data_IF_049029199701
#
_entry.id   IF_049029199701
#
_cell.length_a   1.000
_cell.length_b   1.000
_cell.length_c   1.000
_cell.angle_alpha   90.00
_cell.angle_beta   90.00
_cell.angle_gamma   90.00
#
_symmetry.space_group_name_H-M   'P 1'
#
loop_
_entity.id
_entity.type
_entity.pdbx_description
1 polymer ?
#
# COMPACT_ATOMS: atom_id res chain seq x y z
N UNK A 1 -17.70 8.04 27.51
CA UNK A 1 -16.84 7.52 26.55
C UNK A 1 -15.49 9.06 26.69
N UNK A 2 -14.46 8.16 26.78
CA UNK A 2 -13.45 9.25 26.69
C UNK A 2 -12.72 9.37 25.61
N UNK A 3 -13.45 10.79 25.19
CA UNK A 3 -13.05 10.98 23.73
C UNK A 3 -11.75 11.45 23.43
N UNK A 4 -10.39 11.06 24.42
CA UNK A 4 -9.22 11.10 23.90
C UNK A 4 -8.41 9.98 23.36
N UNK A 5 -8.97 9.12 22.95
CA UNK A 5 -8.38 7.72 22.50
C UNK A 5 -8.22 7.74 21.00
N UNK A 6 -6.92 8.56 20.61
CA UNK A 6 -6.22 8.87 19.49
C UNK A 6 -6.24 7.81 18.76
N UNK A 7 -6.65 6.44 19.04
CA UNK A 7 -6.88 5.04 17.96
C UNK A 7 -8.49 5.33 17.47
N UNK A 8 -9.32 5.86 18.06
CA UNK A 8 -10.76 5.75 17.73
C UNK A 8 -10.64 7.21 16.21
N UNK A 9 -11.28 6.89 15.73
CA UNK A 9 -11.58 7.38 13.94
C UNK A 9 -12.66 7.89 14.83
N UNK A 10 -12.29 9.20 15.24
CA UNK A 10 -13.57 9.78 15.90
C UNK A 10 -15.13 9.87 14.95
N UNK A 11 -14.69 9.83 13.53
CA UNK A 11 -15.99 9.92 12.58
C UNK A 11 -15.35 8.90 11.85
N UNK A 12 -15.97 7.27 11.42
CA UNK A 12 -16.12 6.90 10.26
C UNK A 12 -15.62 7.66 8.91
N UNK A 13 -15.63 9.28 8.79
CA UNK A 13 -15.59 9.80 8.01
C UNK A 13 -14.16 10.36 7.28
N UNK A 14 -13.31 10.10 8.70
CA UNK A 14 -12.05 10.43 8.54
C UNK A 14 -11.25 8.93 7.83
N UNK A 15 -10.84 9.25 6.25
CA UNK A 15 -11.02 7.93 5.35
C UNK A 15 -8.94 7.53 5.14
N UNK A 16 -8.23 8.69 5.37
CA UNK A 16 -7.08 8.65 5.02
C UNK A 16 -6.11 9.46 6.24
N UNK A 17 -5.14 8.79 6.89
CA UNK A 17 -4.46 8.83 8.52
C UNK A 17 -2.74 8.57 7.55
N UNK A 18 -1.62 9.98 7.83
CA UNK A 18 -0.33 9.46 7.62
C UNK A 18 0.00 9.56 8.87
N UNK A 19 0.80 8.81 9.08
CA UNK A 19 1.84 9.28 10.42
C UNK A 19 3.18 8.94 9.96
N UNK A 20 3.99 10.03 10.80
CA UNK A 20 5.49 10.54 10.32
C UNK A 20 6.34 10.04 11.41
N UNK A 21 7.41 9.46 11.45
CA UNK A 21 8.30 9.71 12.85
C UNK A 21 9.87 8.76 12.27
N UNK A 22 10.47 9.08 12.99
CA UNK A 22 12.01 8.91 12.86
C UNK A 22 11.77 7.50 13.24
N UNK A 23 12.88 6.33 13.28
CA UNK A 23 13.67 5.22 13.85
C UNK A 23 13.30 5.73 15.22
N UNK A 24 13.11 4.80 16.20
CA UNK A 24 13.27 4.87 17.66
C UNK A 24 12.26 5.35 18.03
N UNK A 25 11.00 6.69 17.23
CA UNK A 25 9.89 6.85 18.10
C UNK A 25 8.57 6.40 18.22
N UNK A 26 8.54 5.07 17.74
CA UNK A 26 7.30 4.68 18.20
C UNK A 26 6.59 3.99 17.60
N UNK A 27 6.67 4.27 16.21
CA UNK A 27 5.85 3.81 14.68
C UNK A 27 5.61 2.57 14.74
N UNK A 28 6.42 2.24 14.98
CA UNK A 28 5.60 0.73 15.03
C UNK A 28 4.87 -0.10 15.89
N UNK A 29 5.34 0.35 17.18
CA UNK A 29 4.43 0.35 18.40
C UNK A 29 3.04 0.84 18.30
N UNK A 30 2.93 2.16 17.48
CA UNK A 30 1.50 2.57 17.51
C UNK A 30 0.77 1.82 16.46
N UNK A 31 1.84 1.34 15.25
CA UNK A 31 0.99 0.67 14.52
C UNK A 31 0.11 -0.54 14.80
N UNK A 32 0.83 -1.09 15.61
CA UNK A 32 0.17 -2.28 16.45
C UNK A 32 -0.95 -2.34 17.32
N UNK A 33 -0.90 -1.02 18.22
CA UNK A 33 -1.56 -0.80 18.85
C UNK A 33 -2.94 -0.16 18.51
N UNK A 34 -2.79 -0.06 17.06
CA UNK A 34 -3.94 0.95 16.27
C UNK A 34 -4.91 -0.59 16.11
N UNK A 35 -3.54 -1.36 15.03
CA UNK A 35 -4.39 -2.55 14.78
C UNK A 35 -5.03 -3.35 15.59
N UNK A 36 -4.82 -3.15 16.88
CA UNK A 36 -5.11 -3.98 18.12
C UNK A 36 -6.50 -3.18 18.33
N UNK A 37 -6.53 -2.22 18.59
CA UNK A 37 -7.40 -1.66 18.94
C UNK A 37 -8.80 -1.36 18.10
N UNK A 38 -8.32 -1.18 16.88
CA UNK A 38 -9.86 -1.17 15.59
C UNK A 38 -10.17 -2.75 15.57
N UNK A 39 -9.42 -4.00 15.84
CA UNK A 39 -9.75 -5.37 15.80
C UNK A 39 -10.77 -5.64 16.73
N UNK A 40 -10.35 -5.28 17.93
CA UNK A 40 -11.45 -5.29 19.04
C UNK A 40 -12.66 -4.88 19.36
N UNK A 41 -12.67 -3.44 18.77
CA UNK A 41 -13.71 -2.49 18.45
C UNK A 41 -14.85 -2.75 17.62
N UNK A 42 -13.83 -3.55 16.18
CA UNK A 42 -15.02 -3.43 15.01
C UNK A 42 -15.40 -4.81 14.42
N UNK A 43 -16.31 -5.51 15.10
CA UNK A 43 -16.01 -7.15 14.64
C UNK A 43 -16.53 -7.16 12.93
N UNK A 44 -17.34 -6.05 12.86
CA UNK A 44 -17.46 -6.62 10.97
C UNK A 44 -16.71 -5.94 9.98
N UNK A 45 -15.42 -5.23 10.37
CA UNK A 45 -15.00 -4.33 9.39
C UNK A 45 -13.87 -5.46 9.75
N UNK A 46 -13.21 -5.22 7.88
CA UNK A 46 -11.92 -5.95 7.34
C UNK A 46 -10.80 -4.83 7.90
N UNK A 47 -9.96 -5.80 8.19
CA UNK A 47 -8.27 -5.31 8.73
C UNK A 47 -7.31 -5.56 7.22
N UNK A 48 -6.26 -5.45 6.92
CA UNK A 48 -5.30 -5.50 6.34
C UNK A 48 -4.07 -4.31 6.74
N UNK A 49 -3.32 -5.65 6.62
CA UNK A 49 -1.75 -4.81 7.10
C UNK A 49 -0.90 -5.51 5.89
N UNK A 50 0.33 -4.39 5.55
CA UNK A 50 1.22 -4.52 4.75
C UNK A 50 2.25 -4.81 5.48
N UNK A 51 3.23 -5.65 5.89
CA UNK A 51 4.39 -5.57 6.25
C UNK A 51 5.32 -6.02 5.13
N UNK A 52 5.87 -4.34 4.65
CA UNK A 52 7.09 -4.49 4.16
C UNK A 52 8.29 -5.31 4.66
N UNK A 53 8.72 -5.00 5.65
CA UNK A 53 9.77 -4.98 6.31
C UNK A 53 10.11 -6.69 7.16
N UNK A 54 8.89 -7.27 7.18
CA UNK A 54 8.02 -8.43 7.56
C UNK A 54 8.59 -8.78 9.04
N UNK A 55 7.66 -10.00 9.41
CA UNK A 55 7.95 -10.30 10.81
C UNK A 55 7.41 -9.80 11.92
N UNK A 56 6.94 -8.24 11.71
CA UNK A 56 6.67 -7.05 12.76
C UNK A 56 5.58 -7.88 13.18
N UNK A 57 4.37 -8.21 12.52
CA UNK A 57 3.03 -8.38 12.78
C UNK A 57 2.94 -9.61 13.11
N UNK A 58 3.15 -10.36 12.74
CA UNK A 58 3.00 -11.99 12.43
C UNK A 58 2.51 -12.36 14.02
N UNK A 59 2.81 -12.24 14.63
CA UNK A 59 2.43 -12.25 16.53
C UNK A 59 0.98 -12.01 16.55
N UNK A 60 1.05 -11.27 16.67
CA UNK A 60 0.29 -9.65 16.99
C UNK A 60 -1.12 -10.74 15.93
N UNK A 61 -1.09 -10.61 14.43
CA UNK A 61 -2.31 -10.94 13.98
C UNK A 61 -2.54 -12.18 14.10
N UNK A 62 -1.92 -12.98 13.77
CA UNK A 62 -1.77 -14.81 14.80
C UNK A 62 -3.09 -14.17 15.99
N UNK A 63 -2.79 -13.99 16.93
CA UNK A 63 -3.24 -13.79 18.41
C UNK A 63 -4.79 -13.11 18.19
N UNK A 64 -4.63 -12.09 16.86
CA UNK A 64 -6.29 -11.85 17.07
C UNK A 64 -6.93 -12.66 15.78
N UNK A 65 -6.95 -13.65 15.66
CA UNK A 65 -7.11 -14.39 14.51
C UNK A 65 -7.10 -14.31 13.12
N UNK A 66 -5.88 -13.31 13.30
CA UNK A 66 -5.58 -12.88 11.83
C UNK A 66 -4.88 -14.60 10.74
N UNK A 67 -4.72 -13.96 9.48
CA UNK A 67 -4.29 -14.57 8.86
C UNK A 67 -3.07 -14.28 7.65
N UNK A 68 -2.19 -15.08 7.48
CA UNK A 68 -0.62 -14.29 6.98
C UNK A 68 -0.32 -14.80 5.42
N UNK A 69 -0.23 -13.95 4.93
CA UNK A 69 -0.02 -14.03 3.02
C UNK A 69 1.48 -13.54 3.35
N UNK A 70 2.02 -14.92 2.23
CA UNK A 70 3.84 -14.48 2.48
C UNK A 70 3.67 -13.70 0.98
N UNK A 71 5.18 -13.03 1.01
CA UNK A 71 5.45 -12.66 -0.61
C UNK A 71 5.57 -14.21 -1.44
N UNK A 72 5.64 -15.02 -1.10
CA UNK A 72 5.62 -16.41 -1.83
C UNK A 72 4.38 -16.83 -2.13
N UNK A 73 3.89 -16.62 -1.82
CA UNK A 73 2.32 -16.75 -2.19
C UNK A 73 1.62 -15.58 -2.69
N UNK A 74 1.81 -14.63 -2.24
CA UNK A 74 1.53 -13.50 -3.58
C UNK A 74 2.05 -14.02 -4.71
N UNK A 75 3.53 -14.12 -5.28
CA UNK A 75 3.64 -14.48 -6.58
C UNK A 75 3.78 -15.52 -6.98
N UNK A 76 3.07 -16.85 -6.31
CA UNK A 76 2.42 -18.16 -6.88
C UNK A 76 0.89 -17.52 -7.38
N UNK A 77 0.06 -16.14 -7.30
CA UNK A 77 -1.06 -15.93 -7.97
C UNK A 77 -0.64 -14.64 -8.73
N UNK A 78 0.50 -14.26 -9.12
CA UNK A 78 0.35 -13.92 -10.01
C UNK A 78 -0.29 -13.39 -11.34
N UNK A 79 -0.27 -14.46 -12.46
CA UNK A 79 -0.85 -14.50 -13.18
C UNK A 79 -2.56 -14.01 -12.93
N UNK A 80 -3.40 -14.41 -11.29
CA UNK A 80 -4.29 -14.25 -11.10
C UNK A 80 -4.80 -12.67 -10.61
N UNK A 81 -3.88 -12.55 -10.02
CA UNK A 81 -4.01 -11.39 -9.09
C UNK A 81 -3.86 -9.72 -10.59
N UNK A 82 -2.99 -10.17 -11.70
CA UNK A 82 -2.69 -8.95 -12.51
C UNK A 82 -3.37 -9.16 -14.25
N UNK A 83 -3.61 -10.13 -14.64
CA UNK A 83 -4.41 -11.01 -15.50
C UNK A 83 -5.66 -11.53 -15.32
N UNK A 84 -6.11 -11.80 -14.17
CA UNK A 84 -7.87 -12.54 -14.13
C UNK A 84 -8.76 -11.57 -14.63
N UNK A 85 -8.36 -10.25 -14.19
CA UNK A 85 -9.46 -9.07 -15.28
C UNK A 85 -9.30 -9.04 -16.20
N UNK A 86 -8.72 -9.42 -17.46
CA UNK A 86 -8.64 -9.14 -18.48
C UNK A 86 -9.75 -9.77 -19.60
N UNK A 87 -10.28 -10.59 -19.17
CA UNK A 87 -11.41 -11.64 -19.59
C UNK A 87 -13.38 -10.60 -19.33
N UNK A 88 -13.38 -10.30 -17.78
CA UNK A 88 -14.16 -9.00 -17.68
C UNK A 88 -14.88 -8.53 -18.34
N UNK A 89 -15.81 -8.56 -18.21
CA UNK A 89 -16.06 -7.32 -19.32
C UNK A 89 -16.31 -5.81 -18.88
N UNK A 90 -15.96 -5.77 -17.15
CA UNK A 90 -15.54 -4.41 -16.97
C UNK A 90 -14.80 -3.82 -17.42
N UNK A 91 -15.02 -2.71 -18.47
CA UNK A 91 -14.05 -1.52 -18.67
C UNK A 91 -12.98 -1.24 -17.66
N UNK A 92 -13.75 -1.02 -16.42
CA UNK A 92 -12.41 -0.31 -15.24
C UNK A 92 -11.09 -1.60 -14.62
N UNK A 93 -11.21 -2.34 -14.99
CA UNK A 93 -10.54 -3.69 -14.49
C UNK A 93 -9.26 -3.92 -15.09
N UNK A 94 -9.82 -3.39 -16.77
CA UNK A 94 -8.72 -3.51 -18.09
C UNK A 94 -7.89 -2.48 -17.93
N UNK A 95 -8.21 -1.12 -17.69
CA UNK A 95 -7.72 0.01 -17.81
C UNK A 95 -6.73 -0.29 -16.42
N UNK A 96 -6.42 -1.23 -15.38
CA UNK A 96 -5.98 -1.49 -14.40
C UNK A 96 -4.75 -2.24 -14.88
N UNK A 97 -4.32 -3.13 -15.39
CA UNK A 97 -3.75 -4.00 -15.54
C UNK A 97 -1.92 -3.59 -17.02
N UNK A 98 -2.76 -2.69 -17.60
CA UNK A 98 -1.51 -1.82 -18.49
C UNK A 98 -0.45 -1.07 -16.99
N UNK A 99 -1.54 -0.02 -16.25
CA UNK A 99 -0.74 0.26 -15.13
C UNK A 99 0.01 -0.38 -14.27
N UNK A 100 -0.27 -1.64 -13.56
CA UNK A 100 0.64 -2.46 -12.81
C UNK A 100 1.72 -2.88 -13.65
N UNK A 101 1.68 -3.21 -14.94
CA UNK A 101 2.90 -4.00 -16.08
C UNK A 101 3.50 -2.89 -15.88
N UNK A 102 3.16 -1.42 -16.27
CA UNK A 102 3.80 -0.18 -16.09
C UNK A 102 4.51 0.19 -15.01
N UNK A 103 4.17 -0.01 -14.02
CA UNK A 103 4.58 0.09 -12.45
C UNK A 103 5.76 -1.11 -12.32
N UNK A 104 5.67 -2.29 -12.56
CA UNK A 104 6.78 -3.15 -12.40
C UNK A 104 7.89 -3.01 -13.93
N UNK A 105 7.59 -2.70 -14.81
CA UNK A 105 8.96 -2.00 -15.84
C UNK A 105 9.57 -1.29 -15.36
N UNK A 106 9.08 -0.04 -14.54
CA UNK A 106 9.56 0.86 -14.15
C UNK A 106 10.35 0.45 -12.89
N UNK A 107 10.06 -0.10 -12.05
CA UNK A 107 10.51 -0.72 -10.87
C UNK A 107 11.73 -1.75 -11.09
N UNK A 108 11.69 -2.86 -12.55
CA UNK A 108 12.39 -3.19 -12.94
C UNK A 108 13.99 -2.65 -13.67
N UNK A 109 13.31 -1.92 -14.24
CA UNK A 109 13.87 -0.98 -15.82
C UNK A 109 14.74 0.16 -15.26
N UNK A 110 14.42 0.39 -13.75
CA UNK A 110 15.12 1.85 -13.08
C UNK A 110 14.59 3.27 -13.90
N UNK A 111 13.82 3.35 -14.42
CA UNK A 111 13.45 4.08 -15.23
C UNK A 111 11.96 4.23 -15.91
N UNK A 112 11.45 5.39 -16.28
CA UNK A 112 10.27 5.66 -17.29
C UNK A 112 10.36 5.24 -18.68
N UNK A 113 8.79 4.10 -18.70
CA UNK A 113 8.79 3.48 -19.88
C UNK A 113 8.63 4.93 -20.69
N UNK A 114 8.87 4.70 -22.36
CA UNK A 114 8.79 5.37 -23.66
C UNK A 114 7.42 5.39 -24.12
N UNK A 115 6.97 6.28 -24.98
CA UNK A 115 5.60 5.84 -25.40
C UNK A 115 6.15 4.76 -26.44
N UNK A 116 6.81 4.34 -27.05
CA UNK A 116 6.85 2.96 -27.80
C UNK A 116 6.57 1.82 -26.96
N UNK A 117 7.29 1.87 -26.11
CA UNK A 117 7.59 0.48 -25.11
C UNK A 117 5.98 0.45 -24.06
N UNK A 118 5.22 1.93 -24.36
CA UNK A 118 3.78 1.67 -23.55
C UNK A 118 3.15 1.40 -24.93
N UNK A 119 3.20 1.50 -26.22
CA UNK A 119 2.34 1.11 -26.80
C UNK A 119 2.53 -0.73 -27.72
N UNK A 120 3.67 -0.93 -27.28
CA UNK A 120 3.92 -2.03 -27.49
C UNK A 120 3.21 -3.11 -26.08
N UNK A 121 3.06 -2.65 -24.88
CA UNK A 121 2.17 -3.05 -24.24
C UNK A 121 1.22 -3.26 -24.09
N UNK A 122 0.56 -1.73 -24.45
CA UNK A 122 -0.96 -2.44 -24.67
C UNK A 122 -1.41 -3.38 -25.84
N UNK A 123 -0.40 -2.82 -27.12
CA UNK A 123 -0.96 -4.39 -28.15
C UNK A 123 -0.61 -5.75 -27.54
N UNK A 124 0.46 -5.91 -26.85
CA UNK A 124 0.59 -7.15 -26.16
C UNK A 124 -0.79 -7.75 -25.09
N UNK A 125 -1.39 -6.87 -24.99
CA UNK A 125 -2.25 -6.60 -23.85
C UNK A 125 -4.06 -7.22 -24.64
N UNK A 126 -3.85 -6.21 -25.69
CA UNK A 126 -4.82 -6.74 -26.63
C UNK A 126 -4.71 -7.96 -27.76
N UNK A 127 -3.99 -7.98 -27.78
CA UNK A 127 -3.68 -9.50 -28.13
C UNK A 127 -3.80 -10.64 -27.46
N UNK A 128 -3.73 -10.50 -25.99
CA UNK A 128 -4.32 -11.57 -24.81
C UNK A 128 -5.50 -11.82 -25.08
N UNK A 129 -6.27 -10.32 -25.01
CA UNK A 129 -7.85 -10.31 -24.74
C UNK A 129 -8.64 -11.05 -25.96
N UNK A 130 -7.90 -11.02 -27.14
CA UNK A 130 -8.37 -11.30 -27.81
C UNK A 130 -8.05 -13.37 -28.70
N UNK A 131 -7.18 -14.00 -27.35
CA UNK A 131 -6.61 -15.11 -27.49
C UNK A 131 -7.73 -16.02 -26.22
N UNK A 132 -8.16 -16.93 -26.97
CA UNK A 132 -9.05 -17.80 -25.49
C UNK A 132 -7.51 -18.73 -24.74
N UNK A 133 -6.69 -17.99 -25.15
CA UNK A 133 -5.60 -19.19 -24.36
C UNK A 133 -5.07 -18.69 -22.83
N UNK A 134 -4.43 -19.01 -21.57
CA UNK A 134 -4.57 -18.69 -20.35
C UNK A 134 -3.50 -17.33 -21.06
N UNK A 135 -4.41 -16.63 -19.50
CA UNK A 135 -3.29 -15.36 -19.61
C UNK A 135 -2.25 -15.52 -18.56
N UNK A 136 -0.93 -15.95 -18.83
CA UNK A 136 -0.28 -15.72 -17.86
C UNK A 136 1.22 -14.76 -18.28
N UNK A 137 2.15 -14.67 -17.26
CA UNK A 137 2.88 -13.61 -17.46
C UNK A 137 4.13 -14.33 -18.78
N UNK A 138 4.01 -15.55 -19.01
CA UNK A 138 5.25 -16.15 -19.52
C UNK A 138 4.36 -15.64 -21.21
N UNK A 139 3.27 -15.67 -21.38
CA UNK A 139 1.96 -15.45 -23.12
C UNK A 139 2.65 -14.18 -23.13
N UNK A 140 2.09 -12.85 -22.22
CA UNK A 140 2.25 -11.66 -22.35
C UNK A 140 4.22 -11.55 -22.63
N UNK A 141 4.81 -12.05 -22.07
CA UNK A 141 6.23 -11.86 -22.79
C UNK A 141 6.87 -12.58 -24.18
N UNK A 142 5.91 -13.65 -24.40
CA UNK A 142 6.61 -13.97 -25.51
C UNK A 142 5.90 -13.02 -26.52
N UNK A 143 4.21 -12.29 -26.32
CA UNK A 143 3.97 -11.50 -27.26
C UNK A 143 5.01 -10.14 -27.28
N UNK A 144 5.01 -9.83 -26.04
CA UNK A 144 6.10 -8.21 -26.02
C UNK A 144 6.82 -8.44 -26.50
N UNK A 145 7.36 -9.81 -26.55
CA UNK A 145 8.95 -9.87 -26.92
C UNK A 145 9.13 -9.83 -28.62
N UNK A 146 7.94 -10.07 -29.46
CA UNK A 146 7.89 -9.72 -30.47
C UNK A 146 7.49 -8.85 -31.55
N UNK A 147 7.14 -7.82 -30.34
CA UNK A 147 6.89 -6.33 -30.56
C UNK A 147 8.07 -5.21 -29.88
N UNK A 148 8.32 -5.50 -28.69
CA UNK A 148 9.75 -5.03 -28.26
C UNK A 148 10.42 -6.04 -27.54
N UNK A 149 11.61 -6.45 -27.87
CA UNK A 149 12.60 -7.39 -27.10
C UNK A 149 13.15 -6.92 -26.23
N UNK A 150 13.55 -5.30 -26.07
CA UNK A 150 14.37 -4.92 -25.08
C UNK A 150 13.49 -4.75 -23.67
N UNK A 151 11.63 -4.04 -23.89
CA UNK A 151 11.18 -4.43 -22.79
C UNK A 151 10.63 -6.04 -22.44
N UNK A 152 10.94 -6.67 -22.79
CA UNK A 152 10.19 -7.91 -23.06
C UNK A 152 11.22 -8.23 -22.27
N UNK A 153 12.88 -7.97 -22.44
CA UNK A 153 13.97 -8.74 -21.23
C UNK A 153 13.77 -8.22 -19.72
N UNK A 154 13.16 -7.03 -19.92
CA UNK A 154 13.31 -6.65 -18.71
C UNK A 154 12.07 -7.25 -17.61
N UNK A 155 11.64 -7.80 -18.11
CA UNK A 155 10.32 -8.84 -17.37
C UNK A 155 10.65 -10.15 -17.12
N UNK A 156 11.75 -10.95 -18.02
CA UNK A 156 12.26 -12.14 -17.56
C UNK A 156 12.41 -12.75 -16.64
N UNK A 157 13.06 -11.87 -15.33
CA UNK A 157 13.42 -12.04 -13.95
C UNK A 157 11.91 -12.85 -13.23
N UNK A 158 10.60 -12.34 -14.01
CA UNK A 158 9.51 -12.79 -13.45
C UNK A 158 9.33 -14.23 -13.93
N UNK A 159 9.41 -14.73 -15.08
CA UNK A 159 9.37 -16.10 -15.00
C UNK A 159 9.97 -16.95 -13.80
N UNK A 160 10.83 -16.85 -13.11
CA UNK A 160 11.46 -17.31 -12.14
C UNK A 160 10.99 -17.21 -11.16
N UNK A 161 10.01 -16.50 -11.23
CA UNK A 161 8.75 -16.56 -9.68
C UNK A 161 8.05 -17.57 -9.63
N UNK A 162 8.01 -18.62 -8.08
CA UNK A 162 7.37 -19.68 -8.30
C UNK A 162 5.59 -19.62 -8.56
N UNK A 163 5.27 -19.57 -9.57
CA UNK A 163 3.87 -18.81 -10.19
C UNK A 163 2.80 -19.98 -10.03
N UNK A 164 3.11 -21.69 -9.66
CA UNK A 164 2.09 -22.25 -10.13
C UNK A 164 2.46 -23.21 -8.24
N UNK A 165 3.23 -22.97 -7.87
CA UNK A 165 3.07 -23.38 -5.99
C UNK A 165 1.92 -23.04 -5.17
N UNK A 166 0.76 -23.65 -5.41
CA UNK A 166 -0.24 -23.43 -4.35
C UNK A 166 -0.83 -21.82 -4.14
N UNK A 167 -1.14 -21.25 -5.56
CA UNK A 167 -2.43 -19.92 -6.08
C UNK A 167 -3.43 -19.88 -5.20
N UNK A 168 -4.27 -21.31 -5.16
CA UNK A 168 -5.26 -21.11 -4.38
C UNK A 168 -5.97 -21.09 -3.06
N UNK A 169 -4.09 -20.97 -2.24
CA UNK A 169 -4.34 -20.50 -1.01
C UNK A 169 -4.38 -19.09 -0.57
N UNK A 170 -3.80 -18.67 -1.00
CA UNK A 170 -3.82 -16.40 -0.76
C UNK A 170 -4.73 -16.10 -1.21
N UNK A 171 -5.70 -16.72 -2.29
CA UNK A 171 -6.93 -16.15 -2.73
C UNK A 171 -7.98 -16.33 -1.71
N UNK A 172 -8.24 -17.45 -0.96
CA UNK A 172 -8.62 -18.39 -0.13
C UNK A 172 -8.48 -17.07 1.15
N UNK A 173 -7.19 -17.16 1.92
CA UNK A 173 -6.51 -15.88 2.97
C UNK A 173 -7.28 -15.02 2.47
N UNK A 174 -6.98 -14.27 1.37
CA UNK A 174 -7.67 -12.85 1.56
C UNK A 174 -9.31 -12.97 1.56
N UNK A 175 -10.43 -13.69 1.82
CA UNK A 175 -11.25 -13.61 1.68
C UNK A 175 -11.79 -14.08 3.65
N UNK A 176 -10.62 -13.84 4.54
CA UNK A 176 -10.80 -13.72 5.70
C UNK A 176 -10.73 -12.05 6.02
N UNK A 177 -11.57 -11.63 7.56
CA UNK A 177 -11.52 -10.46 7.61
C UNK A 177 -10.48 -9.76 8.62
N UNK A 178 -9.27 -10.52 8.65
CA UNK A 178 -7.97 -10.21 9.13
C UNK A 178 -7.09 -10.86 8.27
N UNK A 179 -6.03 -9.95 7.69
CA UNK A 179 -5.34 -10.32 6.52
C UNK A 179 -3.84 -9.31 6.81
N UNK A 180 -2.85 -10.27 6.87
CA UNK A 180 -1.34 -9.71 7.11
C UNK A 180 -0.70 -10.06 5.66
N UNK A 181 -0.74 -9.60 4.76
CA UNK A 181 0.87 -9.39 4.30
C UNK A 181 2.24 -9.28 4.71
N UNK A 182 2.58 -10.16 4.77
CA UNK A 182 4.25 -10.49 4.71
C UNK A 182 5.36 -10.43 4.08
N UNK A 183 6.31 -8.94 3.68
CA UNK A 183 6.75 -9.30 2.55
C UNK A 183 8.59 -9.71 3.28
N UNK A 184 8.96 -10.07 4.24
CA UNK A 184 10.30 -10.08 5.02
C UNK A 184 10.86 -10.88 4.30
N UNK A 185 10.25 -12.18 3.49
CA UNK A 185 11.20 -13.33 3.09
C UNK A 185 11.22 -12.88 1.63
N UNK A 186 10.68 -12.06 0.67
CA UNK A 186 11.16 -11.41 -0.26
C UNK A 186 12.31 -10.83 -0.42
N UNK A 187 13.20 -11.07 -2.02
CA UNK A 187 14.34 -10.68 -2.25
C UNK A 187 13.95 -9.62 -2.51
N UNK A 188 14.89 -8.31 -2.37
CA UNK A 188 15.33 -7.36 -1.88
C UNK A 188 14.55 -6.31 -3.67
N UNK A 189 14.97 -6.82 -4.57
CA UNK A 189 14.98 -6.29 -5.78
C UNK A 189 13.15 -6.83 -6.42
N UNK A 190 12.82 -7.85 -5.79
CA UNK A 190 10.93 -8.20 -6.21
C UNK A 190 10.33 -7.52 -4.76
N UNK A 191 10.59 -6.83 -3.81
CA UNK A 191 10.10 -6.41 -2.60
C UNK A 191 8.92 -4.86 -3.08
N UNK A 192 9.60 -4.43 -4.01
CA UNK A 192 8.50 -3.26 -4.43
C UNK A 192 6.96 -4.08 -5.29
N UNK A 193 7.54 -5.05 -6.01
CA UNK A 193 6.31 -5.86 -6.95
C UNK A 193 5.50 -6.10 -5.73
N UNK A 194 5.87 -7.14 -5.01
CA UNK A 194 4.77 -7.49 -3.62
C UNK A 194 4.38 -7.09 -2.66
N UNK A 195 4.96 -5.70 -2.80
CA UNK A 195 4.09 -4.67 -2.29
C UNK A 195 3.13 -4.03 -3.36
N UNK A 196 3.34 -3.88 -4.19
CA UNK A 196 2.32 -3.68 -5.55
C UNK A 196 1.09 -4.58 -5.45
N UNK A 197 1.73 -6.02 -5.89
CA UNK A 197 0.62 -6.61 -5.77
C UNK A 197 -0.24 -6.96 -4.31
N UNK A 198 0.54 -6.49 -3.05
CA UNK A 198 -0.24 -6.69 -1.84
C UNK A 198 -1.34 -5.81 -2.20
N UNK A 199 -0.85 -4.41 -2.46
CA UNK A 199 -2.29 -3.35 -2.70
C UNK A 199 -2.94 -3.56 -3.44
N UNK A 200 -2.77 -4.25 -5.00
CA UNK A 200 -3.85 -4.40 -5.93
C UNK A 200 -4.88 -5.80 -5.16
N UNK A 201 -4.38 -6.97 -4.36
CA UNK A 201 -5.21 -7.66 -3.79
C UNK A 201 -6.29 -6.94 -2.52
N UNK A 202 -5.45 -5.91 -1.87
CA UNK A 202 -6.14 -5.62 -1.00
C UNK A 202 -7.05 -4.28 -1.58
N UNK A 203 -6.32 -3.24 -3.03
CA UNK A 203 -7.52 -2.62 -3.64
C UNK A 203 -8.96 -3.29 -4.23
N UNK A 204 -8.90 -4.85 -4.54
CA UNK A 204 -9.83 -5.55 -4.75
C UNK A 204 -11.23 -6.36 -3.43
N UNK A 205 -10.12 -6.36 -2.77
CA UNK A 205 -11.20 -6.78 -1.43
C UNK A 205 -11.53 -5.69 -0.83
N UNK A 206 -11.25 -4.42 -1.36
CA UNK A 206 -12.17 -3.27 -0.69
C UNK A 206 -13.13 -2.73 -1.36
N UNK A 207 -12.92 -2.82 -2.85
CA UNK A 207 -14.34 -2.88 -4.19
C UNK A 207 -15.38 -4.21 -3.75
N UNK A 208 -14.79 -5.15 -3.67
CA UNK A 208 -15.93 -6.68 -3.39
C UNK A 208 -17.02 -6.17 -1.90
N UNK A 209 -15.64 -5.72 -0.95
CA UNK A 209 -16.74 -5.39 0.26
C UNK A 209 -17.18 -3.68 0.39
N UNK A 210 -16.86 -3.06 -0.28
CA UNK A 210 -17.42 -1.78 -0.18
C UNK A 210 -19.17 -1.73 -0.75
N UNK A 211 -18.82 -2.37 -1.82
CA UNK A 211 -20.13 -2.84 -2.13
C UNK A 211 -21.71 -3.45 -1.46
N UNK A 212 -20.80 -4.21 -0.41
CA UNK A 212 -21.40 -4.74 0.80
C UNK A 212 -21.62 -3.80 2.30
N UNK A 213 -21.12 -2.77 1.74
CA UNK A 213 -21.25 -1.84 3.03
C UNK A 213 -20.00 -2.00 3.90
N UNK A 214 -19.25 -2.78 3.75
CA UNK A 214 -18.27 -3.21 5.24
C UNK A 214 -16.93 -2.55 4.48
N UNK A 215 -15.98 -1.79 6.21
CA UNK A 215 -15.20 -1.06 5.66
C UNK A 215 -14.13 -1.82 5.96
N UNK A 216 -12.98 -1.62 5.30
CA UNK A 216 -11.49 -2.28 4.90
C UNK A 216 -10.47 -1.52 5.35
N UNK A 217 -10.05 -2.01 6.70
CA UNK A 217 -8.81 -0.72 7.10
C UNK A 217 -7.71 -1.07 6.43
N UNK A 218 -6.73 -0.15 5.97
CA UNK A 218 -5.42 -0.55 5.26
C UNK A 218 -4.43 0.08 6.28
N UNK A 219 -3.58 -0.97 6.38
CA UNK A 219 -2.40 -0.37 7.81
C UNK A 219 -1.11 -0.72 7.05
N UNK A 220 -0.07 0.08 6.65
CA UNK A 220 0.76 0.11 5.52
C UNK A 220 2.15 1.03 6.11
N UNK A 221 2.85 0.08 6.19
CA UNK A 221 4.64 1.11 6.32
C UNK A 221 5.16 1.66 4.85
N UNK A 222 5.27 2.73 4.93
CA UNK A 222 5.74 2.98 3.56
C UNK A 222 7.09 3.78 3.86
N UNK A 223 7.95 2.90 3.42
CA UNK A 223 8.93 3.09 3.35
C UNK A 223 10.28 3.78 1.78
N UNK A 224 11.13 4.31 1.51
CA UNK A 224 11.65 5.48 0.90
C UNK A 224 12.03 3.97 -1.03
N UNK A 225 12.20 2.55 -0.13
CA UNK A 225 12.22 1.84 -1.14
C UNK A 225 11.29 1.39 -2.01
N UNK A 226 10.24 1.41 -1.36
CA UNK A 226 8.36 1.41 -2.00
C UNK A 226 7.72 2.32 -2.98
N UNK A 227 8.54 3.14 -3.01
CA UNK A 227 7.87 5.10 -3.44
C UNK A 227 8.47 5.03 -5.04
N UNK A 228 8.62 3.98 -6.04
CA UNK A 228 8.78 4.29 -7.34
C UNK A 228 7.83 5.02 -7.96
N UNK A 229 7.68 5.59 -8.93
CA UNK A 229 6.66 6.73 -9.55
C UNK A 229 5.48 5.77 -9.98
N UNK A 230 5.56 4.76 -10.53
CA UNK A 230 4.38 3.81 -10.96
C UNK A 230 4.11 3.45 -9.20
N UNK A 231 4.35 2.75 -8.14
CA UNK A 231 4.14 2.40 -7.16
C UNK A 231 3.34 3.59 -6.64
N UNK A 232 3.81 4.85 -6.73
CA UNK A 232 2.96 6.18 -6.54
C UNK A 232 1.99 7.13 -6.81
N UNK A 233 1.99 6.65 -8.21
CA UNK A 233 0.87 6.21 -9.11
C UNK A 233 -0.36 5.77 -8.57
N UNK A 234 -0.05 4.61 -8.51
CA UNK A 234 -1.04 2.76 -8.33
C UNK A 234 -1.50 3.55 -6.60
N UNK A 235 -0.83 3.99 -5.60
CA UNK A 235 -1.03 4.13 -4.46
C UNK A 235 -1.97 5.78 -4.47
N UNK A 236 -2.01 6.93 -5.63
CA UNK A 236 -2.49 7.74 -5.61
C UNK A 236 -3.83 7.52 -5.96
N UNK A 237 -4.15 6.60 -6.66
CA UNK A 237 -4.97 6.10 -7.24
C UNK A 237 -6.02 4.92 -6.74
N UNK A 238 -5.64 4.51 -5.54
CA UNK A 238 -6.28 3.62 -4.68
C UNK A 238 -6.70 4.59 -3.33
N UNK A 239 -5.97 5.53 -2.74
CA UNK A 239 -6.31 6.90 -1.79
C UNK A 239 -7.52 7.65 -2.30
N UNK A 240 -7.47 8.12 -3.84
CA UNK A 240 -8.76 9.02 -4.03
C UNK A 240 -9.95 7.94 -4.09
N UNK A 241 -9.96 6.62 -4.06
CA UNK A 241 -11.30 5.88 -4.56
C UNK A 241 -11.68 5.20 -3.51
N UNK A 242 -10.80 4.95 -2.97
CA UNK A 242 -10.71 3.72 -1.47
C UNK A 242 -12.24 4.20 -0.87
N UNK A 243 -12.37 6.02 -0.30
CA UNK A 243 -13.14 6.46 0.00
C UNK A 243 -15.11 5.90 -0.50
N UNK A 244 -14.94 6.01 -1.90
CA UNK A 244 -15.96 5.51 -2.60
C UNK A 244 -16.53 4.23 -2.33
N UNK A 245 -15.67 3.31 -1.61
CA UNK A 245 -15.94 1.70 -1.44
C UNK A 245 -15.22 1.24 0.01
N UNK A 246 -15.66 2.41 0.96
CA UNK A 246 -15.58 2.32 2.27
C UNK A 246 -14.42 1.67 3.05
N UNK A 247 -13.27 2.45 2.12
CA UNK A 247 -11.91 1.98 2.29
C UNK A 247 -11.19 3.28 3.06
N UNK A 248 -10.72 2.52 4.88
CA UNK A 248 -10.06 3.62 5.27
C UNK A 248 -8.65 3.22 4.89
N UNK A 249 -7.64 4.08 5.29
CA UNK A 249 -6.38 4.06 5.25
C UNK A 249 -5.12 4.50 6.32
N UNK A 250 -4.36 4.12 6.96
CA UNK A 250 -3.56 4.39 7.99
C UNK A 250 -1.91 4.15 7.58
N UNK A 251 -1.13 5.39 7.13
CA UNK A 251 0.04 5.07 6.05
C UNK A 251 0.90 5.30 7.49
N UNK A 252 2.06 4.69 7.30
CA UNK A 252 3.09 4.98 8.06
C UNK A 252 4.59 5.42 7.24
N UNK A 253 5.08 6.47 7.91
CA UNK A 253 6.31 6.47 6.87
C UNK A 253 7.66 6.95 7.91
N UNK A 254 9.00 7.07 7.53
CA UNK A 254 9.99 6.73 8.75
C UNK A 254 10.44 8.61 8.78
N UNK A 255 10.02 9.45 7.55
CA UNK A 255 10.23 10.98 7.20
C UNK A 255 9.75 11.53 6.55
N UNK A 256 9.40 12.60 6.84
CA UNK A 256 8.58 13.45 6.21
C UNK A 256 9.21 14.06 5.11
N UNK A 257 10.52 14.41 4.66
CA UNK A 257 11.23 14.88 4.12
C UNK A 257 11.52 14.03 3.35
N UNK A 258 11.87 12.38 3.19
CA UNK A 258 11.84 11.43 2.58
C UNK A 258 10.63 11.24 1.70
N UNK A 259 9.44 11.07 2.61
CA UNK A 259 8.37 11.34 1.91
C UNK A 259 7.73 12.55 0.57
N UNK A 260 8.60 13.62 0.75
CA UNK A 260 8.36 14.72 0.12
C UNK A 260 8.89 14.92 -1.10
N UNK A 261 7.84 13.82 -2.21
CA UNK A 261 8.23 14.45 -3.81
C UNK A 261 6.94 14.64 -4.84
N UNK A 262 7.21 14.87 -6.11
CA UNK A 262 6.16 15.27 -6.45
C UNK A 262 4.89 13.86 -6.91
N UNK A 263 5.31 12.84 -6.68
CA UNK A 263 4.54 11.89 -7.09
C UNK A 263 3.47 11.49 -5.57
N UNK A 264 4.04 11.96 -4.24
CA UNK A 264 3.43 11.82 -3.23
C UNK A 264 2.83 12.62 -2.57
N UNK A 265 2.58 14.29 -3.35
CA UNK A 265 1.92 15.36 -2.89
C UNK A 265 0.43 15.04 -3.32
N UNK A 266 0.24 13.66 -3.84
CA UNK A 266 -1.07 13.22 -4.44
C UNK A 266 -1.89 12.88 -3.10
N UNK A 267 -1.22 12.35 -2.13
CA UNK A 267 -1.45 11.28 -0.98
C UNK A 267 -1.38 12.35 -0.01
N UNK A 268 -0.55 13.09 -0.09
CA UNK A 268 -0.59 14.27 1.20
C UNK A 268 -2.08 15.08 0.92
N UNK A 269 -2.42 15.48 -0.51
CA UNK A 269 -3.27 16.35 -0.29
C UNK A 269 -5.20 15.47 -0.16
N UNK A 270 -4.67 14.52 -0.21
CA UNK A 270 -5.97 13.57 -0.11
C UNK A 270 -6.05 12.81 1.38
N UNK A 271 -4.66 13.43 2.50
CA UNK A 271 -4.80 13.08 3.67
C UNK A 271 -6.02 13.79 4.73
N UNK A 272 -6.61 13.10 5.75
CA UNK A 272 -7.22 14.21 6.05
C UNK A 272 -6.78 14.10 8.09
N UNK A 273 -6.12 13.09 8.16
CA UNK A 273 -5.36 13.41 9.57
C UNK A 273 -4.03 13.08 9.41
N UNK A 274 -2.89 13.61 10.01
CA UNK A 274 -1.49 13.55 10.01
C UNK A 274 -1.10 13.38 11.74
N UNK A 275 -0.21 12.37 11.64
CA UNK A 275 0.80 12.71 13.12
C UNK A 275 1.90 12.61 12.69
N UNK A 276 2.66 13.34 13.64
CA UNK A 276 3.49 13.63 13.84
C UNK A 276 4.36 13.18 15.17
N UNK A 277 5.31 12.12 14.91
CA UNK A 277 5.92 11.80 16.13
C UNK A 277 7.55 12.38 15.80
N UNK A 278 8.95 12.35 16.67
CA UNK A 278 9.50 12.96 16.56
C UNK A 278 10.34 12.98 15.40
N UNK A 279 10.59 14.44 15.00
CA UNK A 279 11.20 14.83 13.97
C UNK A 279 12.68 14.82 13.96
N UNK A 280 13.28 15.02 13.12
CA UNK A 280 14.63 15.79 12.94
C UNK A 280 14.75 17.24 12.67
N UNK A 281 15.70 17.49 12.74
CA UNK A 281 15.36 19.36 12.56
C UNK A 281 14.92 19.89 10.70
N UNK A 282 15.34 19.07 10.00
CA UNK A 282 15.37 18.95 8.24
C UNK A 282 13.78 18.73 8.12
N UNK A 283 13.24 17.33 8.94
CA UNK A 283 11.49 17.10 8.46
C UNK A 283 11.19 18.35 9.48
N UNK A 284 11.24 19.03 10.52
CA UNK A 284 10.34 20.00 11.29
C UNK A 284 10.59 21.13 10.38
N UNK A 285 11.93 21.66 9.40
CA UNK A 285 11.51 23.06 8.82
C UNK A 285 10.50 22.36 7.55
N UNK A 286 10.76 21.14 7.05
CA UNK A 286 9.63 20.91 6.03
C UNK A 286 7.77 21.17 6.73
N UNK A 287 7.76 20.30 7.78
CA UNK A 287 6.42 20.08 8.44
C UNK A 287 6.22 21.53 8.37
N UNK A 288 6.81 22.72 8.90
CA UNK A 288 6.43 23.86 9.07
C UNK A 288 6.07 24.95 7.64
N UNK A 289 7.00 24.41 7.00
CA UNK A 289 6.14 24.90 5.94
C UNK A 289 5.41 24.41 4.88
N UNK A 290 5.16 22.92 5.24
CA UNK A 290 3.30 22.24 5.02
C UNK A 290 2.34 22.58 5.56
N UNK A 291 2.15 22.77 6.85
CA UNK A 291 1.29 22.79 7.96
C UNK A 291 1.04 24.06 8.84
N UNK A 292 2.22 24.84 8.52
CA UNK A 292 1.77 25.95 9.14
C UNK A 292 1.34 25.83 10.73
N UNK A 293 2.25 25.06 11.35
CA UNK A 293 2.09 24.31 13.04
C UNK A 293 3.18 25.51 13.94
N UNK A 294 2.13 25.35 14.50
CA UNK A 294 2.87 26.32 15.80
C UNK A 294 3.71 26.20 16.21
N UNK A 295 4.94 27.42 16.91
CA UNK A 295 6.32 26.93 17.22
C UNK A 295 6.28 25.64 18.43
N UNK A 296 5.31 26.17 19.35
CA UNK A 296 5.54 24.94 20.73
C UNK A 296 5.43 23.61 20.21
N UNK A 297 4.47 23.18 18.80
CA UNK A 297 4.40 21.89 18.78
C UNK A 297 5.49 21.62 17.98
N UNK A 298 6.57 22.38 17.16
CA UNK A 298 7.45 22.17 16.33
C UNK A 298 8.21 22.22 17.77
N UNK A 299 8.27 22.35 18.75
CA UNK A 299 9.98 22.08 19.42
C UNK A 299 9.36 21.20 20.07
N UNK A 300 8.20 20.57 20.79
CA UNK A 300 7.86 19.42 21.00
C UNK A 300 8.51 18.02 20.24
N UNK A 301 8.20 18.33 18.61
CA UNK A 301 8.52 17.29 17.93
C UNK A 301 10.15 17.10 18.13
N UNK A 302 10.69 17.63 18.09
CA UNK A 302 11.98 17.79 18.15
C UNK A 302 12.36 17.02 19.44
N UNK A 303 12.17 16.89 20.50
CA UNK A 303 12.53 16.41 22.04
C UNK A 303 11.42 14.72 22.66
N UNK A 304 10.11 14.84 21.34
CA UNK A 304 9.33 13.85 21.83
C UNK A 304 10.01 12.82 22.03
N UNK A 305 9.50 11.96 22.99
CA UNK A 305 10.02 10.55 23.42
C UNK A 305 8.88 9.54 22.42
N UNK A 306 9.70 8.40 22.83
CA UNK A 306 8.96 8.02 21.98
C UNK A 306 7.03 6.95 22.30
N UNK A 307 6.47 7.31 21.29
CA UNK A 307 5.06 7.00 21.52
C UNK A 307 4.50 8.38 21.58
N UNK A 308 5.08 9.21 21.74
CA UNK A 308 4.11 10.75 21.88
C UNK A 308 4.70 11.49 20.57
N UNK A 309 3.47 12.04 20.01
CA UNK A 309 3.92 13.32 18.93
C UNK A 309 2.64 14.09 19.04
N UNK A 310 2.39 14.60 17.58
CA UNK A 310 1.34 16.21 17.24
C UNK A 310 0.52 15.26 16.29
N UNK A 311 -0.72 15.61 16.43
CA UNK A 311 -2.08 14.68 15.47
C UNK A 311 -2.32 16.47 15.03
N UNK A 312 -2.46 16.71 13.73
CA UNK A 312 -3.81 17.79 12.97
C UNK A 312 -4.18 16.91 11.75
N UNK A 313 -5.00 18.04 11.65
CA UNK A 313 -6.18 17.53 10.48
C UNK A 313 -6.04 18.60 9.26
N UNK A 314 -4.80 19.90 9.66
CA UNK A 314 -4.46 20.56 8.92
C UNK A 314 -4.99 22.08 9.27
N UNK A 315 -5.88 22.04 10.18
CA UNK A 315 -6.56 23.14 10.73
C UNK A 315 -6.49 23.36 12.61
N UNK A 316 -6.33 22.76 13.09
CA UNK A 316 -6.11 21.76 14.59
C UNK A 316 -4.96 21.20 14.64
N UNK A 317 -4.53 21.19 16.10
CA UNK A 317 -3.11 20.70 16.49
C UNK A 317 -3.55 19.87 18.26
N UNK A 318 -2.89 18.67 17.96
CA UNK A 318 -3.07 18.60 19.38
C UNK A 318 -1.97 17.32 19.79
N UNK A 319 -1.40 17.64 21.59
CA UNK A 319 -0.84 16.77 21.59
C UNK A 319 -0.75 15.33 21.41
N UNK A 320 -0.61 14.20 20.99
CA UNK A 320 -0.91 12.67 21.60
C UNK A 320 0.08 11.95 22.32
N UNK A 321 -0.44 11.07 22.65
CA UNK A 321 0.23 10.13 24.13
C UNK A 321 -0.32 8.56 23.81
N UNK A 322 0.48 7.77 22.84
CA UNK A 322 0.54 6.41 22.50
C UNK A 322 0.55 5.43 23.32
N UNK A 323 1.38 6.13 25.15
CA UNK A 323 1.56 5.15 25.92
C UNK A 323 0.84 4.79 26.94
N UNK A 324 -0.71 5.43 26.86
CA UNK A 324 -2.07 5.92 27.70
C UNK A 324 -2.85 4.45 26.83
#
# INVERSE_FOLDING_TARGET
MNNNNPFYLKNRSAVHKLTFGLPGSGISSIMEKEITTITNNTKDDNIVVIDIDGGQFIETVKKLGGVIITAKEIFACFDEIVFGSLQESDNQNYCEVPDIITAILEDLGHGYITPHQQSALYEALDEMKKNTESNTINNFIQRLQKLDNETASVLEVLKKLPIYENSYNAMNKLNNNFVCFDLGDCRQELKNIAYLLALKMTKDKIWKNGDKGIYTCLFTKISRASLTEGICNYLSYLYKRTRQHWGLTSFYAISFSAFLNEQTLSLLRNTNEFIFLKQNACDINKVSLYFDIPDEYLQFLRHASAGHGVWTDGIQYDYVDYNK
#
